data_IF_100439215168
#
_entry.id   IF_100439215168
#
_cell.length_a   1.000
_cell.length_b   1.000
_cell.length_c   1.000
_cell.angle_alpha   90.00
_cell.angle_beta   90.00
_cell.angle_gamma   90.00
#
_symmetry.space_group_name_H-M   'P 1'
#
loop_
_entity.id
_entity.type
_entity.pdbx_description
1 polymer ?
#
# COMPACT_ATOMS: atom_id res chain seq x y z
N UNK A 1 -6.88 28.90 -0.03
CA UNK A 1 -6.37 27.50 -1.34
C UNK A 1 -7.82 26.93 -1.95
N UNK A 2 -8.83 27.09 -1.65
CA UNK A 2 -9.76 26.53 -2.50
C UNK A 2 -10.11 27.36 -4.07
N UNK A 3 -10.42 29.22 -3.58
CA UNK A 3 -9.74 29.84 -5.12
C UNK A 3 -8.79 29.24 -5.70
N UNK A 4 -7.74 29.31 -5.29
CA UNK A 4 -6.16 29.09 -5.92
C UNK A 4 -6.63 27.77 -6.55
N UNK A 5 -7.34 26.39 -6.28
CA UNK A 5 -7.40 25.31 -6.82
C UNK A 5 -8.45 25.68 -8.11
N UNK A 6 -9.32 26.42 -7.67
CA UNK A 6 -10.11 27.33 -8.89
C UNK A 6 -10.04 27.73 -10.18
N UNK A 7 -8.66 28.64 -9.83
CA UNK A 7 -8.24 29.42 -10.50
C UNK A 7 -7.04 28.41 -11.89
N UNK A 8 -6.32 27.00 -10.73
CA UNK A 8 -5.49 26.10 -11.66
C UNK A 8 -6.36 25.26 -12.61
N UNK A 9 -7.95 25.02 -12.08
CA UNK A 9 -8.78 23.76 -12.77
C UNK A 9 -9.62 24.87 -13.99
N UNK A 10 -9.46 26.13 -13.50
CA UNK A 10 -10.78 27.13 -14.18
C UNK A 10 -11.80 26.60 -14.45
N UNK A 11 -12.09 25.70 -12.72
CA UNK A 11 -13.35 25.43 -12.65
C UNK A 11 -13.89 25.63 -10.82
N UNK A 12 -14.09 27.31 -10.65
CA UNK A 12 -14.77 27.30 -9.07
C UNK A 12 -15.31 26.67 -8.60
N UNK A 13 -16.69 26.16 -9.30
CA UNK A 13 -17.49 25.05 -9.03
C UNK A 13 -16.93 23.75 -8.60
N UNK A 14 -16.08 23.33 -9.01
CA UNK A 14 -15.47 22.29 -8.65
C UNK A 14 -14.86 22.37 -7.72
N UNK A 15 -14.01 23.26 -7.57
CA UNK A 15 -13.06 23.38 -6.30
C UNK A 15 -14.22 23.66 -5.47
N UNK A 16 -14.66 24.47 -5.03
CA UNK A 16 -16.12 24.38 -3.89
C UNK A 16 -17.08 23.37 -3.49
N UNK A 17 -17.26 22.23 -4.77
CA UNK A 17 -18.02 20.97 -4.40
C UNK A 17 -16.59 20.35 -4.02
N UNK A 18 -15.27 19.91 -4.05
CA UNK A 18 -14.16 19.19 -3.65
C UNK A 18 -13.98 19.82 -1.99
N UNK A 19 -14.12 21.33 -1.78
CA UNK A 19 -13.53 21.22 -0.37
C UNK A 19 -14.48 21.14 0.39
N UNK A 20 -15.97 20.99 0.22
CA UNK A 20 -17.05 20.84 0.89
C UNK A 20 -17.08 19.25 0.99
N UNK A 21 -16.80 18.97 0.05
CA UNK A 21 -16.87 17.24 -0.27
C UNK A 21 -15.57 16.46 1.00
N UNK A 22 -14.85 16.49 0.40
CA UNK A 22 -13.27 16.20 0.80
C UNK A 22 -12.61 16.70 1.46
N UNK A 23 -12.49 17.86 1.96
CA UNK A 23 -11.54 18.71 2.79
C UNK A 23 -12.53 19.16 4.10
N UNK A 24 -13.82 19.31 3.93
CA UNK A 24 -14.39 20.14 5.10
C UNK A 24 -15.54 19.08 5.72
N UNK A 25 -15.83 18.18 4.82
CA UNK A 25 -16.45 16.64 5.29
C UNK A 25 -15.63 15.68 4.43
N UNK A 26 -15.56 14.45 5.11
CA UNK A 26 -14.49 13.43 5.16
C UNK A 26 -15.32 12.27 4.03
N UNK A 27 -15.92 12.68 3.57
CA UNK A 27 -16.34 11.54 2.48
C UNK A 27 -15.05 10.92 1.55
N UNK A 28 -15.43 9.93 1.38
CA UNK A 28 -14.15 9.57 0.19
C UNK A 28 -13.84 9.41 -0.81
N UNK A 29 -13.21 10.50 -1.76
CA UNK A 29 -12.76 10.30 -3.24
C UNK A 29 -12.82 9.24 -4.01
N UNK A 30 -13.56 8.91 -5.33
CA UNK A 30 -13.51 7.74 -5.58
C UNK A 30 -12.65 7.13 -6.95
N UNK A 31 -11.69 7.05 -5.98
CA UNK A 31 -10.19 6.49 -6.36
C UNK A 31 -10.56 5.49 -7.07
N UNK A 32 -11.43 4.32 -7.26
CA UNK A 32 -11.39 3.76 -7.71
C UNK A 32 -11.60 3.60 -9.54
N UNK A 33 -12.81 5.33 -9.84
CA UNK A 33 -13.11 5.23 -10.85
C UNK A 33 -11.84 5.91 -11.90
N UNK A 34 -11.13 6.68 -10.76
CA UNK A 34 -10.27 8.06 -11.24
C UNK A 34 -8.85 7.04 -11.46
N UNK A 35 -8.77 5.70 -10.39
CA UNK A 35 -7.79 5.37 -11.01
C UNK A 35 -7.99 4.20 -12.55
N UNK A 36 -8.81 3.71 -12.76
CA UNK A 36 -9.12 3.06 -13.99
C UNK A 36 -8.56 3.58 -14.81
N UNK A 37 -9.07 4.92 -14.99
CA UNK A 37 -8.78 5.68 -16.09
C UNK A 37 -7.32 5.95 -17.17
N UNK A 38 -6.65 5.27 -15.68
CA UNK A 38 -4.87 5.21 -15.95
C UNK A 38 -4.50 3.78 -15.86
N UNK A 39 -6.11 2.68 -15.97
CA UNK A 39 -5.46 1.10 -16.41
C UNK A 39 -4.79 0.85 -15.20
N UNK A 40 -5.13 1.80 -13.64
CA UNK A 40 -4.91 1.06 -12.33
C UNK A 40 -5.83 0.52 -11.67
N UNK A 41 -5.89 -0.93 -11.28
CA UNK A 41 -7.11 -1.29 -10.36
C UNK A 41 -6.49 -1.09 -8.83
N UNK A 42 -7.69 -0.64 -8.08
CA UNK A 42 -7.69 -0.15 -7.37
C UNK A 42 -8.70 -1.85 -6.17
N UNK A 43 -8.13 -2.62 -5.33
CA UNK A 43 -9.08 -3.61 -5.06
C UNK A 43 -8.07 -3.79 -3.30
N UNK A 44 -9.16 -5.25 -3.14
CA UNK A 44 -8.94 -5.85 -1.74
C UNK A 44 -7.23 -6.34 -1.86
N UNK A 45 -6.66 -6.09 -0.97
CA UNK A 45 -5.06 -6.77 -1.23
C UNK A 45 -5.46 -8.50 -0.37
N UNK A 46 -6.04 -8.34 0.17
CA UNK A 46 -6.15 -9.41 1.23
C UNK A 46 -7.90 -9.68 1.39
N UNK A 47 -8.46 -10.47 0.45
CA UNK A 47 -9.75 -10.00 -0.23
C UNK A 47 -10.18 -11.83 1.17
N UNK A 48 -11.22 -11.04 1.65
CA UNK A 48 -11.67 -12.28 3.51
C UNK A 48 -10.85 -12.66 3.63
N UNK A 49 -10.16 -11.97 4.22
CA UNK A 49 -9.21 -12.72 5.15
C UNK A 49 -9.49 -11.92 6.38
N UNK A 50 -8.87 -12.43 7.89
CA UNK A 50 -9.65 -12.05 8.91
C UNK A 50 -8.52 -10.92 9.57
N UNK A 51 -8.74 -10.01 9.98
CA UNK A 51 -7.96 -8.65 10.60
C UNK A 51 -7.89 -8.13 12.29
N UNK A 52 -7.05 -8.48 13.28
CA UNK A 52 -7.41 -7.52 14.42
C UNK A 52 -6.90 -6.34 14.60
N UNK A 53 -5.95 -5.83 13.83
CA UNK A 53 -5.45 -4.35 13.99
C UNK A 53 -3.77 -4.39 13.81
N UNK A 54 -3.27 -3.50 13.61
CA UNK A 54 -1.91 -3.37 13.29
C UNK A 54 -1.63 -3.36 14.86
N UNK A 55 -0.70 -4.30 15.81
CA UNK A 55 -0.28 -4.71 16.78
C UNK A 55 1.45 -4.66 16.75
N UNK A 56 1.95 -3.65 17.37
CA UNK A 56 3.40 -4.20 17.87
C UNK A 56 3.80 -5.24 19.55
N UNK A 57 4.12 -5.73 18.90
CA UNK A 57 4.67 -6.90 19.94
C UNK A 57 6.38 -7.04 20.88
N UNK A 58 6.02 -7.49 21.79
CA UNK A 58 7.56 -8.03 22.00
C UNK A 58 7.85 -9.04 22.53
N UNK A 59 8.16 -10.15 22.49
CA UNK A 59 8.09 -11.07 22.70
C UNK A 59 9.73 -11.53 23.58
N UNK A 60 9.07 -11.79 24.92
CA UNK A 60 10.24 -11.87 25.58
C UNK A 60 9.76 -13.27 27.09
N UNK A 61 10.79 -13.90 27.07
CA UNK A 61 10.58 -14.51 28.45
C UNK A 61 9.13 -15.65 28.66
N UNK A 62 8.49 -15.70 27.56
CA UNK A 62 6.72 -16.62 27.60
C UNK A 62 6.43 -14.98 27.75
N UNK A 63 6.10 -14.10 27.47
CA UNK A 63 5.38 -12.83 27.80
C UNK A 63 5.20 -12.32 26.44
N UNK A 64 3.94 -12.22 25.41
CA UNK A 64 3.66 -11.39 24.61
C UNK A 64 3.26 -10.01 25.26
N UNK A 65 4.08 -8.86 25.26
CA UNK A 65 3.85 -7.63 25.36
C UNK A 65 3.31 -6.60 24.05
N UNK A 66 2.46 -5.63 24.58
CA UNK A 66 2.02 -4.92 23.74
C UNK A 66 2.71 -3.30 23.73
N UNK A 67 3.50 -3.34 22.93
CA UNK A 67 4.50 -2.54 22.96
C UNK A 67 4.13 -1.02 22.45
N UNK A 68 3.09 -0.95 21.84
CA UNK A 68 2.41 0.63 20.87
C UNK A 68 1.29 0.86 21.42
N UNK A 69 0.23 1.90 21.66
CA UNK A 69 -1.01 1.98 21.27
C UNK A 69 -1.53 1.64 20.30
N UNK A 70 -2.90 0.79 20.72
CA UNK A 70 -3.73 0.28 19.70
C UNK A 70 -4.41 1.34 18.56
N UNK A 71 -4.28 1.18 17.66
CA UNK A 71 -5.03 2.34 16.60
C UNK A 71 -6.56 2.32 17.14
N UNK A 72 -7.21 3.32 16.95
CA UNK A 72 -8.59 3.46 17.63
C UNK A 72 -9.16 2.59 16.32
N UNK A 73 -10.33 2.27 16.39
CA UNK A 73 -11.51 1.58 15.49
C UNK A 73 -11.01 0.37 15.15
N UNK A 74 -10.12 -0.24 15.65
CA UNK A 74 -9.56 -1.42 15.35
C UNK A 74 -9.93 -2.84 16.24
N UNK A 75 -9.97 -3.92 15.80
CA UNK A 75 -10.76 -4.74 16.46
C UNK A 75 -9.89 -5.59 18.01
N UNK A 76 -8.68 -4.91 17.88
CA UNK A 76 -8.10 -5.47 19.20
C UNK A 76 -7.85 -4.06 20.27
N UNK A 77 -7.90 -2.69 19.66
CA UNK A 77 -8.65 -1.26 20.60
C UNK A 77 -10.30 -1.74 20.87
N UNK A 78 -10.86 -2.28 20.47
CA UNK A 78 -12.45 -2.59 20.73
C UNK A 78 -12.49 -3.49 21.65
N UNK A 79 -11.58 -4.77 22.00
CA UNK A 79 -11.28 -5.41 23.13
C UNK A 79 -11.00 -4.60 24.47
N UNK A 80 -10.52 -3.72 24.24
CA UNK A 80 -9.87 -2.59 25.12
C UNK A 80 -8.54 -3.63 25.76
N UNK A 81 -7.41 -3.79 24.76
CA UNK A 81 -5.92 -4.14 24.82
C UNK A 81 -6.07 -2.99 24.37
N UNK A 82 -4.54 -2.78 25.22
CA UNK A 82 -3.83 -1.30 25.02
C UNK A 82 -2.43 -1.54 25.39
N UNK A 83 -1.05 -0.57 24.57
CA UNK A 83 0.22 -0.91 25.07
C UNK A 83 0.47 -0.63 26.77
N UNK A 84 1.18 -1.95 27.15
CA UNK A 84 1.98 -2.39 28.03
C UNK A 84 0.70 -3.85 28.72
N UNK A 85 -0.24 -4.31 27.73
CA UNK A 85 -0.63 -5.20 28.39
C UNK A 85 0.31 -6.16 27.64
N UNK A 86 0.13 -7.69 28.87
CA UNK A 86 0.56 -8.59 28.36
C UNK A 86 -0.39 -9.83 27.18
N UNK A 87 -0.63 -10.42 27.00
CA UNK A 87 -1.47 -11.16 26.18
C UNK A 87 -0.67 -12.83 26.35
N UNK A 88 -1.38 -13.82 27.03
CA UNK A 88 -1.29 -14.64 27.37
C UNK A 88 -1.94 -15.92 26.13
N UNK A 89 -3.08 -16.12 25.83
CA UNK A 89 -4.02 -16.61 25.40
C UNK A 89 -5.05 -16.02 24.83
N UNK A 90 -5.05 -16.63 23.03
CA UNK A 90 -6.63 -15.92 22.27
C UNK A 90 -7.10 -17.63 22.25
N UNK A 91 -8.71 -17.80 23.00
CA UNK A 91 -9.38 -18.86 22.71
C UNK A 91 -8.10 -20.14 23.70
N UNK A 92 -7.84 -21.30 22.97
CA UNK A 92 -6.99 -22.39 23.54
C UNK A 92 -5.73 -22.40 23.35
N UNK A 93 -5.17 -21.19 22.63
CA UNK A 93 -3.93 -21.51 21.90
C UNK A 93 -3.13 -20.14 22.89
N UNK A 94 -2.00 -20.54 22.82
CA UNK A 94 -1.06 -19.49 23.50
C UNK A 94 -0.28 -18.46 22.33
N UNK A 95 -0.05 -17.45 22.77
CA UNK A 95 0.96 -16.66 21.69
C UNK A 95 2.21 -16.12 22.58
N UNK A 96 3.08 -16.94 21.40
CA UNK A 96 4.90 -16.54 22.27
C UNK A 96 5.92 -16.43 21.24
N UNK A 97 4.90 -16.05 19.84
CA UNK A 97 5.67 -15.58 18.52
C UNK A 97 5.03 -14.83 17.47
N UNK A 98 5.78 -14.40 16.63
CA UNK A 98 4.57 -13.72 15.78
C UNK A 98 3.56 -14.84 15.00
N UNK A 99 4.44 -15.71 14.90
CA UNK A 99 3.85 -16.78 13.76
C UNK A 99 2.46 -17.99 14.49
N UNK A 100 2.77 -17.79 15.95
CA UNK A 100 1.72 -18.03 16.73
C UNK A 100 0.07 -17.33 16.23
N UNK A 101 0.47 -15.84 16.45
CA UNK A 101 -0.38 -14.84 16.27
C UNK A 101 -0.96 -14.80 14.80
N UNK A 102 0.02 -15.20 13.94
CA UNK A 102 -0.86 -15.24 12.55
C UNK A 102 -1.45 -16.63 11.91
N UNK A 103 -0.83 -17.74 12.68
CA UNK A 103 -1.31 -18.72 12.42
C UNK A 103 -2.72 -18.53 13.45
N UNK A 104 -3.12 -17.90 14.01
CA UNK A 104 -4.42 -18.05 14.87
C UNK A 104 -5.43 -16.84 13.78
N UNK A 105 -4.96 -15.74 13.52
CA UNK A 105 -5.71 -14.69 12.51
C UNK A 105 -6.09 -15.57 11.12
N UNK A 106 -5.22 -16.80 10.70
CA UNK A 106 -5.30 -17.10 9.05
C UNK A 106 -6.43 -18.24 9.87
N UNK A 107 -7.04 -18.89 10.97
CA UNK A 107 -7.88 -20.30 10.99
C UNK A 107 -8.93 -19.29 11.50
N UNK A 108 -9.16 -18.46 11.46
CA UNK A 108 -10.35 -17.35 11.65
C UNK A 108 -10.84 -16.68 10.77
N UNK A 109 -12.42 -16.19 10.72
CA UNK A 109 -13.07 -15.76 9.58
C UNK A 109 -13.50 -14.06 10.08
N UNK A 110 -13.86 -13.17 9.32
CA UNK A 110 -14.37 -12.38 9.90
C UNK A 110 -15.50 -12.23 10.26
N UNK A 111 -16.20 -11.75 11.54
CA UNK A 111 -17.45 -11.88 12.07
C UNK A 111 -16.73 -12.70 13.34
N UNK A 112 -15.59 -13.45 13.60
CA UNK A 112 -15.54 -14.44 14.48
C UNK A 112 -15.05 -13.86 15.74
N UNK A 113 -15.63 -14.42 16.82
CA UNK A 113 -15.52 -13.83 17.72
C UNK A 113 -14.68 -15.06 18.95
N UNK A 114 -13.43 -14.45 19.09
CA UNK A 114 -12.71 -15.15 20.11
C UNK A 114 -12.64 -14.25 21.79
N UNK A 115 -11.96 -15.06 22.64
CA UNK A 115 -11.30 -14.83 23.94
C UNK A 115 -9.93 -14.37 23.76
N UNK A 116 -9.40 -13.54 24.39
CA UNK A 116 -8.44 -13.58 24.66
C UNK A 116 -8.06 -13.13 26.33
N UNK A 117 -6.87 -13.80 26.95
CA UNK A 117 -6.69 -13.68 28.08
C UNK A 117 -5.19 -12.92 28.36
N UNK A 118 -5.19 -11.94 28.83
CA UNK A 118 -4.45 -10.75 28.95
C UNK A 118 -4.06 -10.48 30.35
N UNK A 119 -2.74 -10.08 31.35
CA UNK A 119 -2.65 -9.23 32.45
C UNK A 119 -2.87 -8.21 31.83
N UNK A 120 -3.37 -7.03 32.72
CA UNK A 120 -3.35 -5.28 32.31
C UNK A 120 -3.40 -4.75 33.68
N UNK A 121 -2.36 -4.01 33.58
CA UNK A 121 -1.81 -3.01 34.60
C UNK A 121 -1.66 -4.35 36.11
N UNK A 122 -0.90 -5.54 35.78
CA UNK A 122 -0.92 -6.29 36.67
C UNK A 122 -2.34 -6.99 37.38
N UNK A 123 -3.27 -7.32 36.43
CA UNK A 123 -4.47 -7.47 36.76
C UNK A 123 -5.05 -8.74 35.63
N UNK A 124 -4.96 -9.90 36.27
CA UNK A 124 -6.00 -10.99 34.64
C UNK A 124 -7.45 -10.26 34.40
N UNK A 125 -7.06 -10.70 32.88
CA UNK A 125 -7.95 -10.09 32.62
C UNK A 125 -8.45 -10.84 31.32
N UNK A 126 -10.01 -10.99 31.13
CA UNK A 126 -10.52 -11.54 29.56
C UNK A 126 -11.17 -10.60 28.80
N UNK A 127 -11.01 -10.82 27.72
CA UNK A 127 -11.18 -9.83 27.06
C UNK A 127 -12.02 -10.31 25.16
N UNK A 128 -13.23 -9.94 24.90
CA UNK A 128 -13.68 -10.17 23.59
C UNK A 128 -12.78 -9.75 22.44
N UNK A 129 -12.41 -10.16 21.86
CA UNK A 129 -12.06 -9.88 20.05
C UNK A 129 -13.22 -10.07 18.82
N UNK A 130 -13.55 -9.91 17.89
CA UNK A 130 -14.17 -9.96 16.76
C UNK A 130 -13.69 -9.73 15.46
N UNK A 131 -13.04 -10.08 14.61
CA UNK A 131 -12.67 -10.53 13.84
C UNK A 131 -12.79 -9.14 12.88
N UNK A 132 -12.24 -8.29 11.92
CA UNK A 132 -12.89 -7.54 10.85
C UNK A 132 -12.32 -8.56 9.88
N UNK A 133 -12.80 -8.25 8.72
CA UNK A 133 -12.17 -7.58 7.13
C UNK A 133 -11.30 -7.30 7.03
N UNK A 134 -10.26 -7.56 6.47
CA UNK A 134 -8.80 -6.79 6.70
C UNK A 134 -9.05 -5.55 5.80
N UNK A 135 -8.71 -4.19 6.12
CA UNK A 135 -8.55 -3.34 5.64
C UNK A 135 -7.70 -2.78 4.59
N UNK A 136 -6.98 -3.64 4.24
CA UNK A 136 -5.66 -3.28 3.37
C UNK A 136 -6.12 -3.30 2.26
N UNK A 137 -5.84 -2.10 1.03
CA UNK A 137 -5.85 -2.00 -0.60
C UNK A 137 -4.93 -2.09 -1.19
N UNK A 138 -4.66 -2.89 -2.23
CA UNK A 138 -3.91 -1.99 -3.30
C UNK A 138 -3.95 -1.66 -4.66
N UNK A 139 -2.87 -1.26 -5.35
CA UNK A 139 -2.92 -0.60 -6.23
C UNK A 139 -2.34 -1.95 -7.27
N UNK A 140 -2.98 -2.18 -8.64
CA UNK A 140 -2.56 -3.38 -9.37
C UNK A 140 -2.25 -2.55 -11.19
N UNK A 141 -1.11 -2.29 -11.65
CA UNK A 141 -1.83 -1.92 -13.38
C UNK A 141 -2.55 -3.21 -13.89
N UNK A 142 -3.35 -2.89 -14.60
CA UNK A 142 -4.20 -4.00 -15.45
C UNK A 142 -3.56 -4.88 -16.27
N UNK A 143 -2.60 -4.72 -16.73
CA UNK A 143 -1.60 -5.78 -17.12
C UNK A 143 -1.21 -6.89 -16.21
N UNK A 144 -1.04 -6.91 -14.66
CA UNK A 144 -0.73 -7.27 -14.10
C UNK A 144 -2.49 -8.18 -13.29
N UNK A 145 -3.75 -7.30 -13.65
CA UNK A 145 -4.81 -7.69 -13.26
C UNK A 145 -5.70 -8.45 -14.60
N UNK A 146 -5.26 -9.05 -15.49
CA UNK A 146 -5.59 -10.01 -16.46
C UNK A 146 -6.68 -8.68 -17.12
N UNK A 147 -6.24 -7.53 -16.96
CA UNK A 147 -7.16 -6.76 -17.90
C UNK A 147 -6.57 -6.16 -18.83
N UNK A 148 -7.38 -5.25 -19.84
CA UNK A 148 -7.19 -4.77 -21.01
C UNK A 148 -6.71 -3.26 -20.57
N UNK A 149 -5.93 -2.88 -21.52
CA UNK A 149 -5.10 -1.68 -21.38
C UNK A 149 -5.31 -1.01 -22.75
N UNK A 150 -6.52 -0.18 -22.88
CA UNK A 150 -7.00 0.82 -24.08
C UNK A 150 -6.07 1.55 -24.27
N UNK A 151 -6.19 2.31 -25.77
CA UNK A 151 -5.74 3.17 -26.45
C UNK A 151 -5.71 4.08 -26.01
N UNK A 152 -6.82 4.76 -25.28
CA UNK A 152 -7.22 5.92 -24.45
C UNK A 152 -6.68 5.99 -22.89
N UNK A 153 -6.68 4.85 -22.14
CA UNK A 153 -5.77 4.18 -21.13
C UNK A 153 -4.17 4.68 -21.38
N UNK A 154 -3.72 4.37 -22.34
CA UNK A 154 -2.27 4.65 -23.01
C UNK A 154 -1.91 5.74 -23.21
N UNK A 155 -2.93 6.54 -23.99
CA UNK A 155 -2.90 8.10 -24.22
C UNK A 155 -2.92 8.49 -22.96
N UNK A 156 -3.77 8.42 -21.69
CA UNK A 156 -4.41 8.99 -20.84
C UNK A 156 -2.75 8.99 -19.79
N UNK A 157 -2.12 8.16 -19.69
CA UNK A 157 -0.67 7.73 -18.90
C UNK A 157 0.06 8.36 -19.76
N UNK A 158 0.19 8.56 -20.91
CA UNK A 158 1.62 9.46 -21.74
C UNK A 158 0.75 10.78 -21.31
N UNK A 159 0.26 11.40 -21.36
CA UNK A 159 -0.30 12.81 -20.58
C UNK A 159 0.05 12.95 -19.45
N UNK A 160 -0.37 12.29 -18.81
CA UNK A 160 -0.12 12.45 -17.16
C UNK A 160 1.24 12.22 -17.04
N UNK A 161 2.31 11.05 -16.74
CA UNK A 161 3.93 10.24 -16.73
C UNK A 161 4.72 11.20 -17.56
N UNK A 162 4.73 11.07 -18.85
CA UNK A 162 5.67 11.72 -19.50
C UNK A 162 6.01 12.80 -18.96
N UNK A 163 7.38 12.97 -19.01
CA UNK A 163 8.42 14.12 -18.69
C UNK A 163 7.40 15.07 -19.39
N UNK A 164 7.56 16.28 -18.73
CA UNK A 164 7.33 17.40 -19.74
C UNK A 164 9.00 18.45 -19.53
N UNK A 165 9.75 17.82 -19.13
CA UNK A 165 10.92 18.61 -19.32
C UNK A 165 11.48 18.19 -20.82
N UNK A 166 11.45 18.83 -21.68
CA UNK A 166 12.55 19.10 -23.33
C UNK A 166 14.05 18.49 -23.13
N UNK A 167 14.15 17.66 -24.02
CA UNK A 167 15.29 16.84 -24.26
C UNK A 167 15.59 15.62 -22.99
N UNK A 168 14.69 15.39 -21.91
CA UNK A 168 15.26 14.33 -20.64
C UNK A 168 14.42 12.79 -21.61
N UNK A 169 13.96 12.72 -23.21
CA UNK A 169 13.99 11.51 -23.90
C UNK A 169 15.40 11.96 -24.92
N UNK A 170 16.68 12.11 -24.15
CA UNK A 170 17.85 11.59 -24.73
C UNK A 170 17.69 10.14 -25.42
N UNK A 171 17.31 9.65 -26.20
CA UNK A 171 17.30 8.66 -26.60
C UNK A 171 18.51 7.42 -26.14
N UNK A 172 17.99 6.34 -25.50
CA UNK A 172 19.03 5.86 -24.52
C UNK A 172 20.31 5.33 -25.46
N UNK A 173 21.36 5.64 -24.90
CA UNK A 173 22.32 5.59 -26.05
C UNK A 173 23.20 4.64 -25.44
N UNK A 174 23.19 3.32 -25.96
CA UNK A 174 24.82 2.62 -25.39
C UNK A 174 25.89 2.98 -26.02
N UNK A 175 27.08 2.57 -25.58
CA UNK A 175 28.86 3.42 -25.71
C UNK A 175 29.58 2.23 -25.85
N UNK A 176 30.25 2.36 -26.74
CA UNK A 176 31.77 1.44 -27.09
C UNK A 176 32.72 1.54 -26.56
N UNK A 177 33.16 0.96 -24.99
CA UNK A 177 34.43 1.19 -24.34
C UNK A 177 35.48 1.53 -25.30
N UNK A 178 35.66 1.07 -25.88
CA UNK A 178 36.71 1.22 -27.35
C UNK A 178 37.31 2.29 -28.21
N UNK A 179 35.84 2.62 -28.91
CA UNK A 179 35.86 3.36 -30.21
C UNK A 179 35.13 4.82 -29.91
N UNK A 180 34.83 4.85 -28.28
CA UNK A 180 34.36 5.93 -27.53
C UNK A 180 33.13 6.14 -28.40
N UNK A 181 32.09 5.51 -29.68
CA UNK A 181 30.90 6.35 -29.59
C UNK A 181 30.04 5.88 -29.10
N UNK A 182 28.80 6.55 -29.36
CA UNK A 182 27.73 6.24 -29.22
C UNK A 182 26.40 5.85 -30.16
N UNK A 183 25.93 4.43 -29.76
CA UNK A 183 24.76 4.03 -30.76
C UNK A 183 23.55 3.84 -29.94
N UNK A 184 22.11 3.66 -30.72
CA UNK A 184 20.88 3.82 -30.67
C UNK A 184 20.94 2.48 -29.27
N UNK A 185 20.03 2.90 -28.67
CA UNK A 185 19.73 1.85 -27.85
C UNK A 185 19.54 0.34 -27.90
N UNK A 186 18.86 0.04 -29.42
CA UNK A 186 18.16 -1.16 -29.57
C UNK A 186 19.46 -2.06 -30.48
N UNK A 187 20.85 -1.17 -30.55
CA UNK A 187 21.77 -1.90 -31.15
C UNK A 187 22.63 -2.65 -29.84
N UNK A 188 22.83 -3.98 -30.02
CA UNK A 188 23.55 -4.38 -28.85
C UNK A 188 25.06 -4.68 -28.75
N UNK A 189 25.61 -4.58 -30.03
CA UNK A 189 26.99 -4.79 -30.39
C UNK A 189 27.88 -3.71 -31.14
N UNK A 190 28.95 -3.56 -30.85
CA UNK A 190 29.32 -2.50 -31.22
C UNK A 190 30.00 -2.74 -33.15
N UNK A 191 29.66 -1.78 -33.96
CA UNK A 191 30.16 -2.31 -35.27
C UNK A 191 31.86 -2.36 -35.83
N UNK A 192 32.39 -1.59 -34.98
CA UNK A 192 33.90 -1.74 -35.04
C UNK A 192 34.66 -2.47 -33.87
N UNK A 193 34.67 -3.34 -33.22
CA UNK A 193 35.18 -4.28 -32.24
C UNK A 193 34.54 -5.22 -32.19
N UNK A 194 32.97 -5.38 -31.93
CA UNK A 194 32.20 -6.75 -32.20
C UNK A 194 31.74 -6.81 -30.56
N UNK A 195 32.16 -6.32 -29.42
CA UNK A 195 31.89 -5.88 -27.91
C UNK A 195 30.38 -4.97 -27.92
N UNK A 196 30.20 -6.30 -26.89
CA UNK A 196 28.61 -5.73 -26.06
C UNK A 196 29.06 -3.87 -25.57
N UNK A 197 27.76 -3.92 -25.89
CA UNK A 197 27.58 -1.78 -25.73
C UNK A 197 27.21 -1.68 -24.61
N UNK A 198 28.04 -0.44 -23.47
CA UNK A 198 27.40 -0.75 -22.32
C UNK A 198 25.99 0.58 -22.24
N UNK A 199 25.43 0.51 -21.08
CA UNK A 199 24.57 1.18 -20.77
C UNK A 199 25.07 2.59 -20.01
N UNK A 200 25.75 3.62 -20.24
CA UNK A 200 25.93 4.66 -19.18
C UNK A 200 24.73 5.59 -19.46
N UNK A 201 24.48 5.91 -18.08
CA UNK A 201 23.86 7.36 -17.89
C UNK A 201 25.01 7.95 -17.85
N UNK A 202 24.87 9.09 -18.45
CA UNK A 202 25.51 10.56 -18.71
C UNK A 202 26.13 10.84 -16.83
N UNK A 203 26.74 11.03 -16.22
CA UNK A 203 27.36 11.49 -14.75
C UNK A 203 27.23 13.26 -15.08
#
# INVERSE_FOLDING_TARGET
>A
MERVLGEVTGDQAFAKTFFNQYIHRHDLVDYKDLLAQAGLLLREAYPGKAWIGSLSLSYAREKTRVTSPTLIGTPIYQSGVDRGDVIHQIDSEAILSEEDLDRIIENHAPGDTVTIKLISRGVDKTAQLIFRVHPGLEVVPFEHADREVTEDIEAFRRQWLETRVPGNGEDLRRYCHTCKRAYPFAQEYCRYDGDPLQLTSKQ
#
